data_IF_324584180209
#
_entry.id   IF_324584180209
#
_cell.length_a   1.000
_cell.length_b   1.000
_cell.length_c   1.000
_cell.angle_alpha   90.00
_cell.angle_beta   90.00
_cell.angle_gamma   90.00
#
_symmetry.space_group_name_H-M   'P 1'
#
loop_
_entity.id
_entity.type
_entity.pdbx_description
1 polymer ?
#
# COMPACT_ATOMS: atom_id res chain seq x y z
N UNK A 1 4.52 5.14 10.92
CA UNK A 1 5.21 4.38 9.96
C UNK A 1 4.46 3.81 9.28
N UNK A 2 4.73 3.35 7.67
CA UNK A 2 3.96 1.95 7.00
C UNK A 2 5.44 1.24 6.65
N UNK A 3 5.07 0.32 6.93
CA UNK A 3 5.78 -1.05 7.03
C UNK A 3 5.40 -2.03 5.62
N UNK A 4 6.69 -2.45 4.66
CA UNK A 4 5.57 -3.40 3.57
C UNK A 4 6.21 -4.66 4.72
N UNK A 5 5.04 -5.67 4.46
CA UNK A 5 4.87 -7.10 5.16
C UNK A 5 4.96 -7.47 3.87
N UNK A 6 4.49 -7.57 2.87
CA UNK A 6 4.21 -8.50 1.54
C UNK A 6 3.72 -7.75 0.39
N UNK A 7 3.76 -8.22 -0.84
CA UNK A 7 3.36 -7.42 -2.00
C UNK A 7 2.78 -9.30 -2.75
N UNK A 8 1.70 -8.95 -3.94
CA UNK A 8 1.63 -9.91 -4.82
C UNK A 8 1.61 -9.41 -6.19
N UNK A 9 1.88 -9.89 -6.76
CA UNK A 9 1.02 -10.05 -8.70
C UNK A 9 0.17 -10.79 -9.03
N UNK A 10 -0.25 -10.60 -9.75
CA UNK A 10 -1.44 -11.27 -10.41
C UNK A 10 -2.23 -10.76 -12.12
N UNK A 11 -2.47 -11.74 -12.66
CA UNK A 11 -2.41 -10.45 -13.90
C UNK A 11 -4.52 -11.03 -14.29
N UNK A 12 -5.08 -10.16 -14.21
CA UNK A 12 -6.14 -10.19 -14.28
C UNK A 12 -6.99 -10.27 -15.58
N UNK A 13 -7.89 -11.72 -15.52
CA UNK A 13 -8.67 -12.57 -16.30
C UNK A 13 -9.77 -11.10 -16.88
N UNK A 14 -9.82 -10.35 -16.55
CA UNK A 14 -10.81 -9.48 -17.17
C UNK A 14 -9.87 -8.88 -18.42
N UNK A 15 -9.24 -7.91 -18.40
CA UNK A 15 -8.30 -7.41 -19.22
C UNK A 15 -7.25 -7.60 -19.21
N UNK A 16 -6.80 -8.78 -18.90
CA UNK A 16 -4.91 -8.87 -19.29
C UNK A 16 -3.80 -8.22 -18.32
N UNK A 17 -4.59 -7.45 -17.71
CA UNK A 17 -3.54 -6.44 -17.19
C UNK A 17 -3.08 -6.65 -15.89
N UNK A 18 -1.31 -6.42 -15.59
CA UNK A 18 -0.59 -6.97 -14.12
C UNK A 18 -0.84 -5.63 -13.24
N UNK A 19 -1.17 -6.51 -12.43
CA UNK A 19 -1.38 -5.93 -10.83
C UNK A 19 -0.44 -6.36 -9.92
N UNK A 20 -0.11 -4.98 -9.18
CA UNK A 20 0.64 -5.57 -7.84
C UNK A 20 -0.15 -4.93 -6.74
N UNK A 21 -0.57 -5.71 -5.46
CA UNK A 21 -1.00 -5.74 -4.18
C UNK A 21 0.07 -5.65 -3.01
N UNK A 22 0.21 -4.56 -2.18
CA UNK A 22 1.35 -4.66 -1.42
C UNK A 22 0.35 -4.49 0.28
N UNK A 23 0.72 -5.03 0.78
CA UNK A 23 0.36 -5.45 2.25
C UNK A 23 1.26 -5.02 3.27
N UNK A 24 0.80 -3.99 3.89
CA UNK A 24 1.46 -3.13 4.85
C UNK A 24 0.94 -3.15 6.18
N UNK A 25 1.55 -2.84 7.71
CA UNK A 25 1.02 -2.51 8.72
C UNK A 25 1.61 -1.05 8.89
N UNK A 26 0.50 -0.43 9.71
CA UNK A 26 0.63 0.72 9.83
C UNK A 26 0.16 1.08 11.67
N UNK A 27 0.64 2.13 11.81
CA UNK A 27 0.64 2.57 13.60
C UNK A 27 -1.53 3.26 13.26
N UNK A 28 -1.98 2.71 14.65
CA UNK A 28 -3.48 3.43 14.90
C UNK A 28 -3.29 4.83 15.18
N UNK A 29 -3.93 5.60 14.25
CA UNK A 29 -4.49 6.79 14.99
C UNK A 29 -5.04 7.18 16.03
N UNK A 30 -5.02 7.92 17.45
CA UNK A 30 -5.17 8.15 18.63
C UNK A 30 -7.20 7.85 18.57
N UNK A 31 -7.35 8.14 17.48
CA UNK A 31 -9.10 7.99 17.66
C UNK A 31 -9.43 6.43 17.28
N UNK A 32 -8.65 5.92 16.40
CA UNK A 32 -8.79 4.49 16.46
C UNK A 32 -8.52 3.91 18.45
N UNK A 33 -7.51 4.30 18.95
CA UNK A 33 -7.04 3.60 19.96
C UNK A 33 -8.03 4.07 21.33
N UNK A 34 -8.45 5.53 20.91
CA UNK A 34 -9.70 6.07 21.25
C UNK A 34 -10.93 4.73 21.48
N UNK A 35 -11.07 4.38 20.57
CA UNK A 35 -12.27 3.37 20.25
C UNK A 35 -12.24 1.67 20.23
N UNK A 36 -11.08 1.51 21.10
CA UNK A 36 -10.79 0.64 21.95
C UNK A 36 -9.79 -0.50 20.58
N UNK A 37 -9.02 0.15 19.47
CA UNK A 37 -8.51 -0.45 19.14
C UNK A 37 -6.75 -0.69 19.58
N UNK A 38 -6.46 -1.93 19.40
CA UNK A 38 -4.93 -2.09 19.33
C UNK A 38 -4.16 -3.15 18.81
N UNK A 39 -2.95 -2.20 19.01
CA UNK A 39 -1.93 -3.02 18.15
C UNK A 39 -1.56 -2.02 16.83
N UNK A 40 -1.83 -2.69 15.62
CA UNK A 40 -1.06 -2.10 14.63
C UNK A 40 -2.55 -2.26 13.48
N UNK A 41 -2.52 -1.74 12.43
CA UNK A 41 -3.72 -1.68 11.39
C UNK A 41 -2.61 -2.32 10.04
N UNK A 42 -3.63 -2.96 9.70
CA UNK A 42 -3.55 -3.77 8.16
C UNK A 42 -3.85 -3.29 7.48
N UNK A 43 -3.37 -3.09 5.99
CA UNK A 43 -3.98 -2.76 4.27
C UNK A 43 -3.55 -3.31 3.11
N UNK A 44 -4.36 -4.19 1.99
CA UNK A 44 -4.29 -4.29 0.72
C UNK A 44 -3.96 -2.77 -0.02
N UNK A 45 -3.07 -2.66 -0.62
CA UNK A 45 -2.93 -1.77 -1.50
C UNK A 45 -2.35 -1.85 -2.77
N UNK A 46 -3.18 -1.17 -3.54
CA UNK A 46 -2.95 -1.27 -5.27
C UNK A 46 -1.94 -0.70 -5.67
N UNK A 47 -1.05 -0.78 -6.35
CA UNK A 47 0.39 -0.10 -6.97
C UNK A 47 -0.42 0.50 -8.13
N UNK A 48 0.45 1.38 -8.42
CA UNK A 48 0.14 2.25 -9.45
C UNK A 48 0.34 1.42 -11.04
N UNK A 49 -0.17 1.64 -11.81
CA UNK A 49 -0.49 0.77 -12.97
C UNK A 49 1.87 0.40 -13.37
N UNK A 50 2.34 1.90 -13.36
CA UNK A 50 3.55 2.50 -13.99
C UNK A 50 4.83 1.64 -12.82
N UNK A 51 3.92 1.29 -11.56
CA UNK A 51 5.02 0.57 -10.54
C UNK A 51 4.84 -0.91 -10.10
N UNK A 52 4.00 -1.60 -10.93
CA UNK A 52 3.92 -2.70 -10.98
C UNK A 52 4.95 -3.96 -10.30
N UNK A 53 5.89 -2.97 -11.04
CA UNK A 53 7.81 -3.90 -10.80
C UNK A 53 8.64 -3.03 -9.84
N UNK A 54 8.05 -2.24 -9.17
CA UNK A 54 9.33 -1.19 -8.24
C UNK A 54 9.72 -2.36 -7.17
N UNK A 55 9.12 -3.48 -6.85
CA UNK A 55 9.43 -4.07 -5.25
C UNK A 55 10.63 -5.32 -5.82
N UNK A 56 11.08 -5.80 -4.93
CA UNK A 56 11.54 -6.74 -4.73
C UNK A 56 11.74 -7.61 -2.76
N UNK A 57 12.25 -8.68 -2.95
CA UNK A 57 12.00 -9.52 -1.75
C UNK A 57 13.04 -8.87 -0.90
N UNK A 58 13.93 -7.97 -0.94
CA UNK A 58 14.68 -7.91 -0.07
C UNK A 58 14.21 -6.47 0.25
N UNK A 59 12.92 -6.06 0.14
CA UNK A 59 12.32 -4.39 0.38
C UNK A 59 10.93 -5.32 1.37
N UNK A 60 11.14 -6.06 1.90
CA UNK A 60 10.26 -6.37 2.70
C UNK A 60 10.48 -6.21 4.50
N UNK A 61 9.76 -5.39 5.18
CA UNK A 61 10.30 -5.15 6.33
C UNK A 61 10.82 -3.47 6.33
N UNK A 62 10.72 -2.90 5.45
CA UNK A 62 11.20 -1.45 4.81
C UNK A 62 9.83 -0.38 5.18
N UNK A 63 10.17 0.72 4.97
CA UNK A 63 8.92 1.95 5.05
C UNK A 63 8.91 2.12 3.78
N UNK A 64 7.71 2.28 3.51
CA UNK A 64 7.05 2.17 1.80
C UNK A 64 5.72 3.33 2.86
N UNK A 65 6.42 4.63 1.46
CA UNK A 65 5.60 6.10 1.02
C UNK A 65 5.00 5.83 -0.13
N UNK A 66 3.17 6.73 0.47
CA UNK A 66 2.04 6.49 -0.76
C UNK A 66 1.93 7.52 -1.08
N UNK A 67 2.41 8.62 -1.55
CA UNK A 67 1.74 9.84 -2.15
C UNK A 67 0.73 9.63 -3.24
N UNK A 68 -0.45 10.77 -2.40
CA UNK A 68 -1.43 10.53 -3.11
C UNK A 68 -1.93 11.60 -3.29
N UNK A 69 -3.12 11.58 -4.87
CA UNK A 69 -3.27 13.30 -5.70
C UNK A 69 -4.73 12.85 -5.38
N UNK A 70 -5.01 14.78 -5.07
CA UNK A 70 -6.76 14.89 -4.75
C UNK A 70 -7.12 15.11 -5.96
N UNK A 71 -8.13 14.10 -6.57
CA UNK A 71 -8.92 14.39 -7.91
C UNK A 71 -10.66 14.50 -7.97
N UNK A 72 -11.28 15.37 -8.35
CA UNK A 72 -12.68 15.06 -7.72
C UNK A 72 -13.15 14.66 -6.78
N UNK A 73 -12.48 15.45 -5.36
CA UNK A 73 -13.09 14.97 -4.39
C UNK A 73 -12.07 13.34 -3.41
N UNK A 74 -11.43 12.78 -4.14
CA UNK A 74 -10.94 11.67 -4.01
C UNK A 74 -9.43 11.90 -4.13
N UNK A 75 -9.13 10.97 -2.93
CA UNK A 75 -7.33 10.75 -3.09
C UNK A 75 -7.04 9.54 -4.22
N UNK A 76 -6.54 9.08 -5.06
CA UNK A 76 -5.93 8.62 -6.06
C UNK A 76 -4.43 8.44 -5.62
N UNK A 77 -3.91 7.44 -5.35
CA UNK A 77 -2.25 6.47 -5.41
C UNK A 77 -1.87 6.64 -6.78
N UNK A 78 -0.91 7.91 -7.06
CA UNK A 78 -0.25 8.19 -8.25
C UNK A 78 1.26 7.90 -8.08
N UNK A 79 1.81 7.86 -7.11
CA UNK A 79 3.27 7.16 -6.68
C UNK A 79 3.90 6.28 -5.41
N UNK A 80 4.23 5.74 -5.33
CA UNK A 80 5.06 4.66 -4.79
C UNK A 80 6.27 5.08 -4.45
N UNK A 81 6.89 4.43 -2.95
CA UNK A 81 8.49 4.80 -2.88
C UNK A 81 9.13 4.23 -1.37
N UNK A 82 10.10 3.61 -1.73
CA UNK A 82 10.63 2.94 -0.78
C UNK A 82 12.03 3.85 -0.14
N UNK A 83 11.67 3.88 0.95
CA UNK A 83 12.91 4.75 2.62
C UNK A 83 13.68 3.34 3.11
#
# INVERSE_FOLDING_TARGET
MTKLVGYRKFVSRKNGETYCVVNVVQDLTDREKENGCVGQKTDEIFMPKEQVDLLKPSDIGKEILFNYELSGGRAFLVNVSLK
#
